data_IF_820591796930
#
_entry.id   IF_820591796930
#
_cell.length_a   1.000
_cell.length_b   1.000
_cell.length_c   1.000
_cell.angle_alpha   90.00
_cell.angle_beta   90.00
_cell.angle_gamma   90.00
#
_symmetry.space_group_name_H-M   'P 1'
#
loop_
_entity.id
_entity.type
_entity.pdbx_description
1 polymer ?
#
# COMPACT_ATOMS: atom_id res chain seq x y z
N UNK A 1 -20.68 5.80 -21.60
CA UNK A 1 -19.16 5.35 -21.18
C UNK A 1 -18.42 4.19 -21.38
N UNK A 2 -17.75 4.03 -22.15
CA UNK A 2 -17.03 2.98 -23.01
C UNK A 2 -16.44 1.83 -21.82
N UNK A 3 -16.63 0.58 -22.06
CA UNK A 3 -16.28 -0.66 -21.12
C UNK A 3 -14.89 -0.69 -21.09
N UNK A 4 -14.59 -0.32 -19.49
CA UNK A 4 -12.99 -0.81 -19.67
C UNK A 4 -12.65 -1.94 -20.25
N UNK A 5 -11.76 -2.33 -20.75
CA UNK A 5 -10.99 -3.39 -20.71
C UNK A 5 -10.87 -4.29 -19.50
N UNK A 6 -10.55 -5.57 -19.53
CA UNK A 6 -10.51 -6.80 -18.35
C UNK A 6 -8.69 -5.76 -17.90
N UNK A 7 -7.93 -6.13 -18.63
CA UNK A 7 -6.53 -5.84 -18.51
C UNK A 7 -6.31 -4.28 -17.82
N UNK A 8 -7.27 -3.42 -18.58
CA UNK A 8 -7.14 -1.95 -17.51
C UNK A 8 -7.57 -2.05 -16.50
N UNK A 9 -8.82 -2.36 -16.09
CA UNK A 9 -9.26 -2.79 -14.65
C UNK A 9 -8.09 -3.42 -14.06
N UNK A 10 -7.31 -4.39 -14.27
CA UNK A 10 -6.15 -4.79 -13.36
C UNK A 10 -5.23 -4.30 -13.49
N UNK A 11 -4.42 -2.98 -14.47
CA UNK A 11 -3.71 -2.28 -14.40
C UNK A 11 -3.46 -1.41 -13.17
N UNK A 12 -4.93 -0.53 -13.40
CA UNK A 12 -5.25 0.32 -12.58
C UNK A 12 -5.55 0.16 -10.87
N UNK A 13 -6.06 -1.35 -10.89
CA UNK A 13 -6.23 -2.15 -9.38
C UNK A 13 -4.68 -2.21 -8.64
N UNK A 14 -4.46 -2.53 -9.33
CA UNK A 14 -2.68 -3.14 -9.31
C UNK A 14 -1.61 -1.80 -9.42
N UNK A 15 -2.27 -1.03 -9.77
CA UNK A 15 -0.88 0.37 -9.51
C UNK A 15 -1.63 0.90 -8.21
N UNK A 16 -3.01 0.71 -8.01
CA UNK A 16 -3.38 1.77 -6.46
C UNK A 16 -2.81 0.27 -5.52
N UNK A 17 -2.65 -0.39 -5.91
CA UNK A 17 -2.52 -1.64 -4.71
C UNK A 17 -0.36 -1.16 -4.39
N UNK A 18 0.33 -1.19 -5.29
CA UNK A 18 1.38 -1.31 -5.33
C UNK A 18 2.45 0.09 -4.90
N UNK A 19 1.62 1.30 -4.90
CA UNK A 19 1.40 2.52 -4.50
C UNK A 19 1.11 2.32 -2.99
N UNK A 20 0.25 1.87 -2.60
CA UNK A 20 -0.13 1.71 -1.57
C UNK A 20 1.11 0.83 -0.53
N UNK A 21 1.27 0.00 -1.08
CA UNK A 21 2.22 -1.15 -0.39
C UNK A 21 3.44 -0.62 -0.40
N UNK A 22 4.17 0.21 -1.02
CA UNK A 22 5.67 0.98 -1.10
C UNK A 22 5.47 2.21 -0.29
N UNK A 23 4.34 3.20 -0.18
CA UNK A 23 3.69 3.61 0.60
C UNK A 23 3.55 3.34 2.32
N UNK A 24 2.78 2.34 3.07
CA UNK A 24 2.77 1.77 3.93
C UNK A 24 4.29 1.21 4.85
N UNK A 25 3.91 0.63 3.70
CA UNK A 25 5.76 -0.52 4.09
C UNK A 25 7.11 1.20 4.74
N UNK A 26 7.09 1.97 3.72
CA UNK A 26 7.94 2.94 3.82
C UNK A 26 7.68 3.61 5.26
N UNK A 27 6.30 3.95 5.36
CA UNK A 27 5.59 4.66 6.64
C UNK A 27 6.12 3.82 7.72
N UNK A 28 5.59 2.59 7.68
CA UNK A 28 5.83 1.74 8.73
C UNK A 28 7.56 1.31 9.49
N UNK A 29 8.28 1.56 8.36
CA UNK A 29 9.71 1.12 7.98
C UNK A 29 10.25 2.66 9.02
N UNK A 30 9.66 4.09 8.96
CA UNK A 30 10.08 4.65 9.18
C UNK A 30 10.46 4.90 11.07
N UNK A 31 8.55 4.27 10.78
CA UNK A 31 8.09 4.02 12.55
C UNK A 31 9.10 3.19 13.55
N UNK A 32 9.13 2.48 12.77
CA UNK A 32 9.95 1.34 13.44
C UNK A 32 11.57 1.37 13.83
N UNK A 33 12.01 1.96 12.54
CA UNK A 33 13.39 3.11 12.83
C UNK A 33 13.58 3.85 13.88
N UNK A 34 12.90 4.81 14.10
CA UNK A 34 12.50 5.86 14.62
C UNK A 34 12.47 5.23 15.83
N UNK A 35 11.60 4.19 16.37
CA UNK A 35 11.51 3.60 17.72
C UNK A 35 12.96 2.71 18.22
N UNK A 36 13.44 2.04 17.08
CA UNK A 36 15.12 1.30 17.23
C UNK A 36 15.89 2.48 17.88
N UNK A 37 16.12 3.53 17.13
CA UNK A 37 16.94 4.51 17.49
C UNK A 37 16.48 5.32 18.99
N UNK A 38 15.25 5.57 19.01
CA UNK A 38 15.06 6.31 20.29
C UNK A 38 15.41 5.03 21.77
N UNK A 39 15.44 3.91 21.32
CA UNK A 39 15.61 2.94 22.60
C UNK A 39 17.37 1.57 22.24
N UNK A 40 18.10 2.55 21.80
CA UNK A 40 19.33 2.34 22.82
C UNK A 40 19.42 2.00 23.85
N UNK A 41 18.00 1.86 24.80
CA UNK A 41 18.26 1.53 26.19
C UNK A 41 16.64 0.47 26.42
N UNK A 42 17.06 -0.66 26.37
CA UNK A 42 15.69 -1.61 26.58
C UNK A 42 14.88 -1.74 26.36
N UNK A 43 14.28 -3.01 25.03
CA UNK A 43 12.94 -3.70 25.09
C UNK A 43 12.77 -3.42 23.73
N UNK A 44 12.97 -3.97 23.05
CA UNK A 44 12.07 -4.23 21.61
C UNK A 44 10.96 -4.50 21.94
N UNK A 45 10.05 -3.68 22.34
CA UNK A 45 8.63 -4.00 22.56
C UNK A 45 7.65 -3.92 21.43
N UNK A 46 7.74 -4.76 20.33
CA UNK A 46 7.40 -5.10 19.02
C UNK A 46 7.91 -5.70 17.74
N UNK A 47 7.77 -6.52 17.46
CA UNK A 47 7.86 -7.57 16.41
C UNK A 47 7.94 -7.23 15.08
N UNK A 48 8.84 -5.87 15.17
CA UNK A 48 8.79 -4.92 13.53
C UNK A 48 9.69 -6.13 12.47
N UNK A 49 10.25 -7.27 12.75
CA UNK A 49 11.03 -7.70 12.51
C UNK A 49 10.01 -9.13 11.62
N UNK A 50 9.56 -9.64 12.85
CA UNK A 50 8.37 -10.67 12.18
C UNK A 50 6.88 -10.29 11.76
N UNK A 51 6.56 -9.10 11.61
CA UNK A 51 6.03 -8.32 11.02
C UNK A 51 6.39 -7.97 9.55
N UNK A 52 7.57 -7.51 9.26
CA UNK A 52 8.11 -7.55 7.88
C UNK A 52 8.04 -8.76 7.35
N UNK A 53 8.48 -10.09 8.11
CA UNK A 53 8.94 -10.88 7.44
C UNK A 53 7.74 -11.27 7.12
N UNK A 54 6.59 -11.31 7.53
CA UNK A 54 5.08 -12.04 7.16
C UNK A 54 4.28 -10.51 5.56
N UNK A 55 5.16 -9.49 5.67
CA UNK A 55 5.16 -8.97 3.74
C UNK A 55 5.87 -10.05 3.13
N UNK A 56 6.94 -10.71 3.43
CA UNK A 56 7.76 -11.51 2.52
C UNK A 56 9.26 -11.03 2.45
N UNK A 57 10.11 -10.35 3.66
CA UNK A 57 10.91 -10.05 3.86
C UNK A 57 11.72 -10.84 4.51
N UNK A 58 12.29 -11.51 3.94
CA UNK A 58 13.47 -13.15 4.54
C UNK A 58 14.45 -12.83 4.19
N UNK A 59 15.10 -11.94 4.63
CA UNK A 59 16.69 -11.62 4.62
C UNK A 59 17.21 -11.75 6.00
N UNK A 60 18.64 -12.47 6.00
CA UNK A 60 19.84 -12.16 6.71
C UNK A 60 20.54 -10.77 6.81
N UNK A 61 20.38 -10.44 7.93
CA UNK A 61 21.00 -8.86 7.76
C UNK A 61 22.13 -9.12 9.31
N UNK A 62 22.67 -8.26 9.74
CA UNK A 62 23.78 -7.63 10.46
C UNK A 62 23.24 -7.06 11.84
N UNK A 63 22.56 -5.73 11.13
CA UNK A 63 21.64 -4.24 12.04
C UNK A 63 20.60 -4.21 11.45
N UNK A 64 19.91 -3.48 12.31
CA UNK A 64 18.34 -3.55 11.86
C UNK A 64 18.29 -2.35 10.59
N UNK A 65 19.39 -1.46 10.49
CA UNK A 65 19.63 -0.64 9.37
C UNK A 65 19.74 -1.30 8.18
N UNK A 66 20.73 -2.15 8.15
CA UNK A 66 20.99 -2.93 6.42
C UNK A 66 19.28 -3.64 6.18
N UNK A 67 18.67 -4.39 7.61
CA UNK A 67 17.17 -4.78 7.24
C UNK A 67 16.59 -4.10 6.77
N UNK A 68 16.66 -3.03 7.16
CA UNK A 68 15.45 -1.75 6.37
C UNK A 68 15.82 -1.36 4.97
N UNK A 69 16.79 -0.73 5.10
CA UNK A 69 17.63 -0.64 3.40
C UNK A 69 17.26 -1.71 2.65
N UNK A 70 17.23 -3.26 2.55
CA UNK A 70 17.55 -4.57 1.87
C UNK A 70 15.20 -4.23 2.00
N UNK A 71 14.72 -4.27 2.91
CA UNK A 71 13.27 -3.75 2.58
C UNK A 71 12.67 -2.98 1.25
N UNK A 72 13.66 -1.87 1.75
CA UNK A 72 13.16 -0.77 0.96
C UNK A 72 13.80 -0.44 -0.56
N UNK A 73 15.27 -1.17 -1.34
CA UNK A 73 15.86 -0.96 -1.86
C UNK A 73 16.16 -2.43 -2.85
N UNK A 74 16.00 -3.50 -1.88
CA UNK A 74 16.37 -4.63 -2.97
C UNK A 74 15.54 -5.00 -3.90
N UNK A 75 15.83 -4.94 -5.24
CA UNK A 75 14.51 -5.32 -6.37
C UNK A 75 15.05 -6.79 -6.65
N UNK A 76 15.89 -7.62 -5.93
CA UNK A 76 15.47 -8.90 -5.85
C UNK A 76 14.53 -9.63 -5.08
N UNK A 77 13.86 -8.97 -4.13
CA UNK A 77 12.63 -9.04 -3.48
C UNK A 77 11.57 -8.43 -4.01
N UNK A 78 10.95 -9.19 -4.37
CA UNK A 78 9.73 -8.93 -4.73
C UNK A 78 8.46 -8.05 -3.92
N UNK A 79 8.66 -8.23 -2.78
CA UNK A 79 7.98 -7.41 -1.24
C UNK A 79 9.03 -6.12 -1.31
N UNK A 80 9.80 -6.11 -1.97
CA UNK A 80 10.59 -4.73 -1.80
C UNK A 80 9.42 -3.22 -2.10
N UNK A 81 10.19 -1.92 -1.58
CA UNK A 81 9.74 -0.91 -1.87
C UNK A 81 9.72 -0.38 -3.37
N UNK A 82 10.81 -0.72 -3.47
CA UNK A 82 11.56 -0.17 -4.96
C UNK A 82 11.06 -1.76 -6.10
N UNK A 83 10.68 -2.74 -5.70
CA UNK A 83 9.98 -3.62 -6.82
C UNK A 83 8.57 -2.87 -6.71
N UNK A 84 7.45 -2.40 -5.18
CA UNK A 84 6.72 -2.37 -5.67
C UNK A 84 6.87 -0.74 -6.57
N UNK A 85 7.36 -0.09 -6.51
CA UNK A 85 7.14 1.34 -7.34
C UNK A 85 7.79 0.83 -8.89
N UNK A 86 8.40 -0.15 -9.37
CA UNK A 86 8.73 -0.47 -10.33
C UNK A 86 7.18 -0.64 -11.51
N UNK A 87 6.66 -1.74 -10.45
CA UNK A 87 5.80 -2.52 -10.91
C UNK A 87 4.08 -1.29 -11.33
N UNK A 88 4.49 -0.13 -10.04
CA UNK A 88 3.59 0.94 -10.23
C UNK A 88 3.73 1.76 -11.28
N UNK A 89 4.92 2.29 -11.58
CA UNK A 89 5.31 2.68 -13.07
C UNK A 89 4.86 2.21 -14.24
N UNK A 90 5.36 0.62 -13.80
CA UNK A 90 4.71 0.19 -15.43
C UNK A 90 2.77 0.08 -15.47
N UNK A 91 2.25 -0.11 -14.57
CA UNK A 91 0.96 -0.19 -14.58
C UNK A 91 0.27 1.16 -15.02
N UNK A 92 0.93 2.15 -14.43
CA UNK A 92 1.02 3.90 -14.74
C UNK A 92 0.90 3.88 -16.36
N UNK A 93 2.11 3.22 -16.77
CA UNK A 93 2.53 3.48 -18.23
C UNK A 93 1.49 2.62 -18.94
N UNK A 94 0.76 1.70 -18.56
CA UNK A 94 -0.17 0.92 -19.47
C UNK A 94 -0.95 1.60 -19.58
N UNK A 95 -1.23 2.47 -18.36
CA UNK A 95 -2.99 3.25 -18.43
C UNK A 95 -2.79 4.83 -18.57
N UNK A 96 -1.78 4.72 -19.51
CA UNK A 96 -1.40 6.68 -19.28
C UNK A 96 -2.44 6.82 -20.02
N UNK A 97 -3.21 6.34 -20.83
CA UNK A 97 -4.31 7.29 -21.14
C UNK A 97 -5.27 7.69 -20.56
N UNK A 98 -5.63 6.86 -19.64
CA UNK A 98 -6.58 7.21 -18.52
C UNK A 98 -6.24 8.22 -17.23
N UNK A 99 -4.95 7.72 -17.05
CA UNK A 99 -4.21 8.59 -16.28
C UNK A 99 -3.66 10.19 -16.43
N UNK A 100 -3.08 10.24 -17.42
CA UNK A 100 -2.72 11.57 -18.32
C UNK A 100 -1.24 11.79 -17.56
N UNK A 101 -0.95 13.19 -18.64
CA UNK A 101 0.63 12.97 -18.42
C UNK A 101 0.96 13.70 -16.84
N UNK A 102 0.36 14.34 -16.37
CA UNK A 102 0.87 15.03 -14.59
C UNK A 102 0.73 14.26 -13.59
N UNK A 103 -0.32 13.01 -13.64
CA UNK A 103 -0.30 11.92 -12.70
C UNK A 103 0.82 11.06 -12.98
N UNK A 104 0.63 10.53 -14.04
CA UNK A 104 2.16 9.92 -14.03
C UNK A 104 3.55 10.36 -13.74
N UNK A 105 3.87 12.16 -14.12
CA UNK A 105 4.57 12.54 -13.34
C UNK A 105 4.94 12.17 -11.92
N UNK A 106 3.99 12.40 -11.45
CA UNK A 106 4.75 12.51 -9.78
C UNK A 106 4.81 10.92 -9.97
N UNK A 107 4.40 9.88 -10.61
CA UNK A 107 4.63 8.26 -10.20
C UNK A 107 6.44 8.47 -10.10
N UNK A 108 6.80 8.96 -11.41
CA UNK A 108 7.84 9.11 -12.28
C UNK A 108 9.45 9.64 -10.82
N UNK A 109 8.18 10.73 -10.36
CA UNK A 109 8.94 11.59 -9.35
C UNK A 109 9.06 10.53 -8.48
N UNK A 110 8.39 9.75 -7.90
CA UNK A 110 8.28 9.09 -6.90
C UNK A 110 9.33 8.20 -6.73
N UNK A 111 10.12 7.45 -8.06
CA UNK A 111 10.55 6.17 -8.42
C UNK A 111 11.98 6.79 -8.60
N UNK A 112 12.01 8.32 -8.86
CA UNK A 112 13.20 8.83 -9.03
C UNK A 112 13.90 9.31 -7.66
N UNK A 113 12.86 9.72 -6.95
CA UNK A 113 13.55 10.01 -5.59
C UNK A 113 14.03 8.56 -4.87
N UNK A 114 13.25 7.67 -5.04
CA UNK A 114 13.66 6.35 -4.55
C UNK A 114 15.28 6.09 -4.93
N UNK A 115 15.21 6.31 -5.86
CA UNK A 115 16.74 5.80 -6.80
C UNK A 115 17.67 6.53 -6.11
N UNK A 116 17.39 8.10 -5.74
CA UNK A 116 18.47 8.95 -5.25
C UNK A 116 18.83 8.68 -3.76
N UNK A 117 17.31 8.28 -3.14
CA UNK A 117 17.68 8.04 -1.73
C UNK A 117 18.44 6.30 -1.31
N UNK A 118 18.57 5.69 -2.39
CA UNK A 118 19.34 4.56 -2.20
C UNK A 118 20.89 4.86 -2.27
N UNK A 119 21.36 5.75 -3.17
CA UNK A 119 22.69 6.36 -3.26
C UNK A 119 22.78 7.78 -2.23
N UNK A 120 22.45 7.80 -1.38
CA UNK A 120 21.90 9.04 -0.49
C UNK A 120 23.31 8.49 0.93
N UNK A 121 23.60 9.38 1.66
CA UNK A 121 24.45 8.84 3.11
C UNK A 121 22.98 9.04 4.03
N UNK A 122 22.33 9.82 4.17
CA UNK A 122 21.15 9.69 4.77
C UNK A 122 19.53 8.87 4.52
N UNK A 123 19.58 7.71 3.65
CA UNK A 123 18.49 7.27 2.96
C UNK A 123 16.97 7.26 3.51
N UNK A 124 16.78 7.25 4.86
CA UNK A 124 15.70 7.01 5.34
C UNK A 124 14.95 8.62 5.70
N UNK A 125 15.87 9.88 5.45
CA UNK A 125 15.31 11.07 5.88
C UNK A 125 14.81 11.37 4.12
N UNK A 126 15.36 10.96 3.08
CA UNK A 126 15.03 11.50 1.64
C UNK A 126 14.12 10.83 1.26
N UNK A 127 13.12 9.36 1.76
CA UNK A 127 12.18 8.76 1.69
C UNK A 127 10.93 9.27 1.86
N UNK A 128 11.64 10.76 2.49
CA UNK A 128 10.14 11.43 2.46
C UNK A 128 9.20 12.27 1.11
N UNK A 129 10.52 11.91 0.22
CA UNK A 129 10.13 12.88 -1.08
C UNK A 129 9.21 11.73 -1.61
N UNK A 130 9.68 10.39 -1.78
CA UNK A 130 9.24 9.41 -2.40
C UNK A 130 7.24 9.49 -1.58
N UNK A 131 6.92 9.19 -0.69
CA UNK A 131 5.76 9.53 0.22
C UNK A 131 5.15 11.40 -0.28
N UNK A 132 5.79 11.92 -0.30
CA UNK A 132 5.28 13.41 -0.73
C UNK A 132 4.58 13.22 -2.13
N UNK A 133 5.45 12.50 -3.37
CA UNK A 133 5.25 12.11 -4.18
C UNK A 133 3.81 11.37 -5.04
N UNK A 134 4.25 10.20 -4.02
CA UNK A 134 2.50 9.29 -3.68
C UNK A 134 1.51 9.97 -3.18
N UNK A 135 1.54 10.76 -2.35
CA UNK A 135 0.52 11.96 -1.83
C UNK A 135 -0.09 13.27 -2.67
N UNK A 136 0.96 13.35 -3.94
CA UNK A 136 0.73 14.47 -4.75
C UNK A 136 -0.18 13.44 -6.04
N UNK A 137 0.48 12.70 -5.99
CA UNK A 137 -0.41 11.40 -7.36
C UNK A 137 -2.03 11.58 -6.57
N UNK A 138 -2.11 11.38 -5.80
CA UNK A 138 -3.21 10.91 -4.69
C UNK A 138 -4.29 12.49 -4.83
N UNK A 139 -3.95 13.24 -4.88
CA UNK A 139 -4.47 14.42 -5.16
C UNK A 139 -4.31 14.80 -6.70
N UNK A 140 -3.51 14.52 -7.45
CA UNK A 140 -3.37 14.71 -8.88
C UNK A 140 -4.38 13.70 -9.50
N UNK A 141 -4.96 12.89 -9.12
CA UNK A 141 -5.99 11.94 -9.91
C UNK A 141 -7.02 12.26 -9.54
N UNK A 142 -7.49 13.08 -8.37
CA UNK A 142 -9.09 13.57 -8.02
C UNK A 142 -9.40 14.21 -8.67
N UNK A 143 -8.38 15.48 -9.18
CA UNK A 143 -8.12 16.90 -9.89
C UNK A 143 -8.00 16.85 -11.26
N UNK A 144 -7.48 15.62 -12.13
CA UNK A 144 -7.11 15.70 -13.73
C UNK A 144 -7.54 14.41 -14.27
N UNK A 145 -7.62 13.18 -13.39
CA UNK A 145 -8.45 11.88 -14.09
C UNK A 145 -10.04 12.03 -14.28
N UNK A 146 -9.86 12.39 -15.54
CA UNK A 146 -11.62 12.62 -15.82
C UNK A 146 -12.45 11.09 -15.72
N UNK A 147 -12.16 10.33 -16.30
CA UNK A 147 -12.63 8.65 -15.94
C UNK A 147 -12.52 8.54 -14.73
N UNK A 148 -13.76 8.96 -13.97
CA UNK A 148 -14.23 8.76 -12.92
C UNK A 148 -14.40 6.83 -12.48
N UNK A 149 -14.73 6.31 -13.06
CA UNK A 149 -14.14 4.46 -12.86
C UNK A 149 -12.55 4.14 -13.00
N UNK A 150 -11.76 4.92 -13.73
CA UNK A 150 -10.08 4.92 -13.39
C UNK A 150 -10.24 5.17 -12.58
N UNK A 151 -10.11 6.22 -11.78
CA UNK A 151 -9.99 6.40 -10.29
C UNK A 151 -10.27 6.18 -9.22
N UNK A 152 -11.78 5.34 -9.36
CA UNK A 152 -12.08 4.77 -8.47
C UNK A 152 -11.53 3.33 -8.85
N UNK A 153 -11.13 2.60 -9.52
CA UNK A 153 -10.07 1.27 -9.61
C UNK A 153 -8.90 1.68 -8.90
N UNK A 154 -8.04 2.46 -9.01
CA UNK A 154 -7.11 3.26 -8.41
C UNK A 154 -7.21 3.37 -6.85
N UNK A 155 -7.72 4.12 -6.62
CA UNK A 155 -8.72 4.00 -5.48
C UNK A 155 -8.74 2.73 -4.46
N UNK A 156 -10.02 1.91 -4.89
CA UNK A 156 -10.16 1.02 -4.67
C UNK A 156 -8.89 0.21 -4.55
N UNK A 157 -7.95 -0.30 -5.47
CA UNK A 157 -6.55 -0.73 -5.12
C UNK A 157 -6.02 -0.43 -4.04
N UNK A 158 -5.80 1.08 -3.86
CA UNK A 158 -5.44 1.70 -2.59
C UNK A 158 -5.45 0.98 -1.24
N UNK A 159 -6.98 1.16 -1.33
CA UNK A 159 -7.72 0.59 -0.50
C UNK A 159 -7.93 -0.57 0.52
N UNK A 160 -7.65 -1.51 -0.63
CA UNK A 160 -8.03 -2.67 -0.07
C UNK A 160 -6.18 -3.09 0.19
N UNK A 161 -5.17 -2.53 -0.57
CA UNK A 161 -4.01 -2.77 -0.29
C UNK A 161 -3.88 -2.64 1.63
N UNK A 162 -4.29 -1.33 1.64
CA UNK A 162 -4.40 -0.72 2.93
C UNK A 162 -4.85 -1.83 4.16
N UNK A 163 -6.09 -2.21 4.07
CA UNK A 163 -6.85 -2.79 4.82
C UNK A 163 -5.70 -4.02 4.81
N UNK A 164 -5.00 -4.73 4.31
CA UNK A 164 -4.28 -5.65 4.09
C UNK A 164 -2.55 -5.43 4.66
N UNK A 165 -2.52 -4.44 4.69
CA UNK A 165 -1.05 -4.02 5.40
C UNK A 165 -1.26 -3.37 6.43
N UNK A 166 -2.36 -3.14 6.64
CA UNK A 166 -3.19 -2.61 7.82
C UNK A 166 -3.16 -3.82 8.99
N UNK A 167 -4.21 -5.00 8.81
CA UNK A 167 -3.80 -6.17 9.37
C UNK A 167 -2.45 -7.18 9.44
N UNK A 168 -1.52 -7.31 8.27
CA UNK A 168 -0.45 -8.12 8.66
C UNK A 168 0.66 -7.31 9.19
N UNK A 169 0.49 -6.02 9.17
CA UNK A 169 1.53 -5.81 10.25
C UNK A 169 0.63 -4.99 11.47
N UNK A 170 -0.10 -5.63 11.74
CA UNK A 170 -1.17 -5.25 12.92
C UNK A 170 -0.87 -3.56 13.09
N UNK A 171 -0.87 -2.81 12.23
CA UNK A 171 -0.51 -1.19 12.22
C UNK A 171 -1.84 -0.72 11.61
N UNK A 172 -2.12 0.57 12.55
CA UNK A 172 -3.53 1.43 12.51
C UNK A 172 -4.82 0.66 12.30
N UNK A 173 -4.81 -0.22 13.27
CA UNK A 173 -6.41 -1.47 13.05
C UNK A 173 -7.65 -0.44 13.00
N UNK A 174 -7.23 0.07 13.59
CA UNK A 174 -8.16 1.21 14.10
C UNK A 174 -8.66 2.48 13.05
N UNK A 175 -7.90 2.46 11.95
CA UNK A 175 -8.21 3.10 10.70
C UNK A 175 -9.28 2.39 9.87
N UNK A 176 -8.84 0.71 9.89
CA UNK A 176 -9.75 -0.05 9.13
C UNK A 176 -11.11 0.02 8.86
N UNK A 177 -12.29 0.72 9.69
CA UNK A 177 -13.54 0.96 9.58
C UNK A 177 -13.52 2.52 8.55
N UNK A 178 -12.82 3.20 8.67
CA UNK A 178 -12.68 4.04 7.89
C UNK A 178 -12.01 4.12 6.03
N UNK A 179 -11.24 3.14 5.91
CA UNK A 179 -11.09 2.60 4.71
C UNK A 179 -12.39 1.81 4.33
N UNK A 180 -12.69 0.59 5.01
CA UNK A 180 -14.20 -0.10 4.37
C UNK A 180 -14.91 0.64 3.95
N UNK A 181 -15.41 1.88 4.65
CA UNK A 181 -16.46 2.87 4.30
C UNK A 181 -15.91 3.77 3.18
N UNK A 182 -14.79 3.66 2.97
CA UNK A 182 -14.08 5.04 1.34
C UNK A 182 -14.19 3.79 0.68
N UNK A 183 -13.90 2.52 1.08
CA UNK A 183 -14.05 1.32 -0.11
C UNK A 183 -15.81 1.31 -0.78
N UNK A 184 -16.34 1.30 0.05
CA UNK A 184 -17.75 1.01 -0.42
C UNK A 184 -18.23 1.91 -1.09
N UNK A 185 -17.90 3.15 -0.46
CA UNK A 185 -18.49 4.24 -1.63
C UNK A 185 -18.11 4.45 -2.98
N UNK A 186 -16.83 3.37 -3.44
CA UNK A 186 -16.38 3.69 -4.36
C UNK A 186 -16.27 2.13 -5.36
N UNK A 187 -17.01 1.56 -5.15
CA UNK A 187 -16.94 -0.02 -5.56
C UNK A 187 -18.27 -0.26 -6.81
N UNK A 188 -19.40 0.41 -6.86
CA UNK A 188 -20.16 0.25 -7.88
C UNK A 188 -19.78 1.60 -8.95
N UNK A 189 -19.40 2.52 -8.50
CA UNK A 189 -18.14 3.71 -9.30
C UNK A 189 -17.44 2.74 -10.36
N UNK A 190 -16.97 1.50 -9.82
CA UNK A 190 -15.27 1.51 -10.71
C UNK A 190 -15.97 0.48 -12.24
N UNK A 191 -17.08 -0.05 -12.18
CA UNK A 191 -17.68 -1.12 -13.58
C UNK A 191 -16.72 -1.97 -13.40
N UNK A 192 -15.99 -2.15 -12.49
CA UNK A 192 -15.57 -3.92 -12.35
C UNK A 192 -16.60 -4.98 -11.51
N UNK A 193 -16.44 -6.36 -12.04
CA UNK A 193 -17.33 -6.46 -10.85
C UNK A 193 -16.62 -7.20 -9.70
N UNK A 194 -17.14 -7.12 -8.25
CA UNK A 194 -16.59 -7.39 -7.44
C UNK A 194 -17.46 -8.57 -6.61
N UNK A 195 -16.75 -8.83 -5.52
CA UNK A 195 -17.12 -9.66 -4.90
C UNK A 195 -18.09 -8.85 -3.38
N UNK A 196 -19.73 -9.13 -3.18
CA UNK A 196 -20.70 -8.51 -2.48
C UNK A 196 -20.20 -9.19 -1.56
N UNK A 197 -20.01 -10.37 -1.14
CA UNK A 197 -20.03 -10.92 -0.05
C UNK A 197 -18.85 -11.28 0.84
N UNK A 198 -17.69 -10.74 0.23
CA UNK A 198 -16.47 -10.43 0.59
C UNK A 198 -16.51 -9.35 1.30
N UNK A 199 -17.31 -8.01 0.93
CA UNK A 199 -17.30 -6.96 1.32
C UNK A 199 -18.48 -6.84 3.03
N UNK A 200 -19.42 -7.75 2.65
CA UNK A 200 -20.31 -7.80 3.46
C UNK A 200 -19.30 -8.21 4.44
N UNK A 201 -18.49 -9.17 4.95
CA UNK A 201 -17.95 -10.05 5.72
C UNK A 201 -16.60 -9.34 6.17
N UNK A 202 -15.86 -8.67 5.27
CA UNK A 202 -14.94 -7.08 6.16
C UNK A 202 -15.45 -6.75 6.62
N UNK A 203 -16.75 -5.89 5.89
CA UNK A 203 -17.56 -5.08 7.31
C UNK A 203 -17.77 -5.38 8.20
N UNK A 204 -18.79 -6.31 8.63
CA UNK A 204 -19.11 -7.67 9.60
C UNK A 204 -17.85 -7.42 10.64
N UNK A 205 -16.94 -8.19 10.19
CA UNK A 205 -15.77 -7.95 11.38
C UNK A 205 -15.08 -6.80 11.92
N UNK A 206 -14.96 -5.94 10.65
CA UNK A 206 -14.39 -4.54 11.01
C UNK A 206 -15.62 -3.71 11.80
N UNK A 207 -16.84 -3.41 11.90
CA UNK A 207 -17.49 -2.83 12.51
C UNK A 207 -18.36 -3.48 13.63
N UNK A 208 -17.55 -4.82 13.97
CA UNK A 208 -17.81 -5.33 15.41
C UNK A 208 -17.33 -4.84 16.46
N UNK A 209 -18.14 -3.93 17.78
CA UNK A 209 -17.90 -2.97 18.89
C UNK A 209 -16.18 -3.65 20.11
N UNK A 210 -15.93 -4.97 19.46
CA UNK A 210 -14.54 -5.35 19.72
C UNK A 210 -13.80 -5.02 19.01
N UNK A 211 -13.63 -4.77 18.00
CA UNK A 211 -12.85 -4.33 16.71
C UNK A 211 -12.08 -2.92 17.17
N UNK A 212 -11.02 -2.69 17.16
CA UNK A 212 -10.00 -3.61 17.02
C UNK A 212 -9.14 -4.45 18.28
N UNK A 213 -9.86 -3.83 19.36
CA UNK A 213 -9.02 -4.57 20.72
C UNK A 213 -9.43 -6.07 21.02
N UNK A 214 -10.09 -6.61 20.31
CA UNK A 214 -10.23 -8.24 20.91
C UNK A 214 -9.71 -9.10 19.12
N UNK A 215 -9.53 -8.74 18.52
CA UNK A 215 -9.35 -9.06 17.10
C UNK A 215 -7.80 -10.00 17.05
N UNK A 216 -8.38 -11.52 17.38
CA UNK A 216 -6.90 -12.41 17.08
C UNK A 216 -6.48 -12.36 15.60
N UNK A 217 -5.55 -13.58 15.46
CA UNK A 217 -4.56 -13.66 14.32
C UNK A 217 -5.31 -14.88 13.57
N UNK A 218 -6.54 -15.12 13.47
CA UNK A 218 -7.85 -15.74 12.69
C UNK A 218 -8.65 -14.74 12.53
N UNK A 219 -8.70 -13.61 12.86
CA UNK A 219 -9.67 -12.60 12.81
C UNK A 219 -9.25 -11.93 11.58
N UNK A 220 -7.58 -11.02 11.41
CA UNK A 220 -7.49 -10.37 10.64
C UNK A 220 -6.58 -10.89 9.61
N UNK A 221 -6.33 -13.04 9.68
CA UNK A 221 -6.66 -13.29 8.54
C UNK A 221 -7.15 -13.58 7.25
N UNK A 222 -8.64 -13.79 8.29
CA UNK A 222 -9.84 -13.55 7.51
C UNK A 222 -10.31 -12.36 6.91
N UNK A 223 -9.98 -11.26 7.70
CA UNK A 223 -9.98 -9.98 7.18
C UNK A 223 -9.38 -9.55 5.87
N UNK A 224 -7.96 -10.19 5.33
CA UNK A 224 -7.45 -10.40 4.93
C UNK A 224 -7.63 -11.16 3.23
N UNK A 225 -8.06 -12.35 4.05
CA UNK A 225 -8.65 -13.10 2.99
C UNK A 225 -9.92 -11.89 2.47
N UNK A 226 -10.96 -11.87 2.81
CA UNK A 226 -11.84 -10.91 1.96
C UNK A 226 -11.57 -9.64 1.57
N UNK A 227 -10.23 -8.86 2.14
CA UNK A 227 -9.86 -7.65 0.99
C UNK A 227 -9.31 -7.92 -0.26
N UNK A 228 -8.48 -9.20 -0.22
CA UNK A 228 -8.12 -9.71 -1.43
C UNK A 228 -8.88 -10.03 -2.03
N UNK A 229 -10.03 -10.46 -1.79
CA UNK A 229 -10.87 -11.61 -2.27
C UNK A 229 -12.25 -10.29 -2.98
N UNK A 230 -12.07 -9.24 -2.79
CA UNK A 230 -13.19 -8.45 -3.41
C UNK A 230 -13.15 -8.17 -4.92
N UNK A 231 -11.98 -8.18 -5.71
CA UNK A 231 -11.80 -7.99 -7.33
C UNK A 231 -11.24 -9.17 -7.71
N UNK A 232 -11.04 -10.28 -7.11
CA UNK A 232 -10.71 -11.92 -7.28
C UNK A 232 -11.64 -12.63 -8.43
#
# INVERSE_FOLDING_TARGET
MGTLSLNRIDHLLWLGRYLERAFTTQRFILTAYDRVADRALDDIDGDWKGQLVDLGFNCETETPLEFFQRCLFNRDNPSSVARSMDAAYDNAIACRDALGTESLGYIQMAVNALEASSASDSPLLDLQLVQDNIMAFKGCIDDFVVDDAARCLVKCGMTVERIDLCARLRYRLDGIPHEVDRLASRLDRTGASYSRQAVKELAAQTFDPAFPQNVDDKGLERMIACANGIFA
#
